data_IF_664693942519
#
_entry.id   IF_664693942519
#
_cell.length_a   1.000
_cell.length_b   1.000
_cell.length_c   1.000
_cell.angle_alpha   90.00
_cell.angle_beta   90.00
_cell.angle_gamma   90.00
#
_symmetry.space_group_name_H-M   'P 1'
#
loop_
_entity.id
_entity.type
_entity.pdbx_description
1 polymer ?
#
# COMPACT_ATOMS: atom_id res chain seq x y z
N UNK A 1 5.29 -13.65 25.06
CA UNK A 1 5.73 -12.64 25.33
C UNK A 1 5.18 -11.87 24.22
N UNK A 2 4.29 -10.69 24.23
CA UNK A 2 3.87 -9.75 22.84
C UNK A 2 4.97 -8.96 22.38
N UNK A 3 5.56 -8.97 21.39
CA UNK A 3 6.43 -8.64 20.46
C UNK A 3 5.39 -6.95 20.53
N UNK A 4 6.27 -5.85 20.91
CA UNK A 4 5.91 -4.66 20.92
C UNK A 4 5.47 -4.39 19.36
N UNK A 5 4.43 -3.37 18.92
CA UNK A 5 4.71 -2.81 17.14
C UNK A 5 5.27 -2.40 16.79
N UNK A 6 5.99 -1.58 17.44
CA UNK A 6 7.10 -0.07 16.86
C UNK A 6 8.03 -1.31 16.40
N UNK A 7 8.74 -2.75 16.76
CA UNK A 7 9.85 -3.15 16.29
C UNK A 7 9.44 -3.76 15.00
N UNK A 8 8.62 -3.55 14.12
CA UNK A 8 8.35 -4.83 13.40
C UNK A 8 7.82 -3.88 11.97
N UNK A 9 7.49 -2.40 12.11
CA UNK A 9 7.43 -1.40 11.37
C UNK A 9 9.37 -0.78 11.08
N UNK A 10 10.57 -0.77 11.91
CA UNK A 10 11.77 -0.88 11.80
C UNK A 10 12.37 -2.33 10.91
N UNK A 11 11.76 -3.22 11.76
CA UNK A 11 12.01 -4.86 10.50
C UNK A 11 11.44 -4.19 9.28
N UNK A 12 10.28 -3.81 8.91
CA UNK A 12 9.62 -4.07 7.73
C UNK A 12 10.72 -2.79 6.81
N UNK A 13 10.95 -1.63 7.25
CA UNK A 13 11.64 -0.34 6.15
C UNK A 13 13.06 -1.19 6.55
N UNK A 14 13.17 -2.11 7.71
CA UNK A 14 14.92 -2.72 7.15
C UNK A 14 14.37 -3.66 5.92
N UNK A 15 13.57 -4.60 6.10
CA UNK A 15 13.52 -5.62 4.83
C UNK A 15 13.26 -4.74 3.68
N UNK A 16 12.90 -3.71 3.38
CA UNK A 16 12.66 -2.88 2.05
C UNK A 16 14.18 -2.42 1.66
N UNK A 17 14.74 -1.97 2.79
CA UNK A 17 16.18 -1.47 2.43
C UNK A 17 17.10 -2.39 1.83
N UNK A 18 16.65 -4.31 2.65
CA UNK A 18 17.87 -4.95 2.64
C UNK A 18 17.23 -5.68 1.26
N UNK A 19 15.96 -5.43 0.87
CA UNK A 19 15.73 -6.45 -0.16
C UNK A 19 16.08 -6.02 -1.72
N UNK A 20 16.21 -4.59 -1.75
CA UNK A 20 16.44 -4.04 -2.79
C UNK A 20 18.36 -4.18 -3.35
N UNK A 21 18.99 -4.37 -1.72
CA UNK A 21 20.20 -5.04 -1.66
C UNK A 21 20.88 -6.29 -1.78
N UNK A 22 19.69 -7.17 -1.96
CA UNK A 22 20.05 -8.47 -1.90
C UNK A 22 19.85 -9.36 -3.36
N UNK A 23 18.60 -8.45 -4.23
CA UNK A 23 19.28 -8.50 -5.54
C UNK A 23 20.23 -8.17 -6.16
N UNK A 24 21.02 -7.47 -5.81
CA UNK A 24 22.35 -6.85 -6.31
C UNK A 24 23.45 -8.22 -5.77
N UNK A 25 23.61 -8.82 -5.23
CA UNK A 25 24.36 -9.48 -4.34
C UNK A 25 24.05 -10.91 -5.22
N UNK A 26 22.64 -11.46 -5.78
CA UNK A 26 22.50 -12.68 -6.39
C UNK A 26 22.62 -12.96 -7.62
N UNK A 27 23.46 -12.05 -8.37
CA UNK A 27 23.62 -11.66 -9.63
C UNK A 27 25.16 -11.37 -10.28
N UNK A 28 26.06 -11.88 -9.10
CA UNK A 28 27.94 -11.97 -10.09
C UNK A 28 27.99 -13.05 -10.68
N UNK A 29 27.58 -12.80 -11.87
CA UNK A 29 28.12 -14.06 -13.28
C UNK A 29 28.25 -12.83 -14.14
N UNK A 30 28.51 -12.60 -14.46
CA UNK A 30 29.17 -11.96 -15.74
C UNK A 30 29.00 -10.43 -16.52
N UNK A 31 29.71 -9.48 -16.71
CA UNK A 31 30.23 -9.60 -18.04
C UNK A 31 28.87 -8.10 -18.61
N UNK A 32 28.38 -7.24 -17.97
CA UNK A 32 28.64 -5.84 -18.42
C UNK A 32 27.85 -4.60 -17.37
N UNK A 33 28.40 -4.13 -16.85
CA UNK A 33 28.03 -3.12 -15.94
C UNK A 33 26.96 -1.85 -16.64
N UNK A 34 26.08 -2.35 -16.38
CA UNK A 34 24.92 -1.21 -16.27
C UNK A 34 24.91 -0.88 -14.92
N UNK A 35 25.40 -0.04 -14.45
CA UNK A 35 25.65 0.79 -12.99
C UNK A 35 24.20 1.50 -12.93
N UNK A 36 22.87 1.09 -12.85
CA UNK A 36 21.54 1.48 -12.79
C UNK A 36 22.18 1.19 -10.95
N UNK A 37 22.85 2.87 -10.34
CA UNK A 37 23.04 3.08 -8.77
C UNK A 37 21.39 4.00 -9.35
N UNK A 38 20.75 2.96 -8.25
CA UNK A 38 19.16 3.31 -8.40
C UNK A 38 18.77 5.30 -8.22
N UNK A 39 18.66 5.57 -9.41
CA UNK A 39 18.69 7.12 -8.65
C UNK A 39 17.38 7.53 -8.24
N UNK A 40 17.57 8.18 -6.72
CA UNK A 40 16.77 8.36 -6.09
C UNK A 40 15.49 9.02 -6.28
N UNK A 41 14.14 7.93 -6.40
CA UNK A 41 12.76 8.26 -7.01
C UNK A 41 12.35 9.43 -6.76
N UNK A 42 11.51 10.45 -8.00
CA UNK A 42 11.25 11.71 -7.16
C UNK A 42 10.00 11.59 -6.48
N UNK A 43 9.34 12.18 -6.03
CA UNK A 43 8.70 12.07 -5.23
C UNK A 43 7.13 11.49 -5.46
N UNK A 44 6.88 11.70 -6.78
CA UNK A 44 5.77 10.85 -7.10
C UNK A 44 5.69 9.75 -7.40
N UNK A 45 6.96 9.17 -8.18
CA UNK A 45 7.66 7.97 -8.12
C UNK A 45 7.35 7.24 -6.75
N UNK A 46 7.95 7.82 -6.10
CA UNK A 46 8.15 7.44 -4.40
C UNK A 46 6.72 7.22 -3.76
N UNK A 47 5.96 7.93 -4.25
CA UNK A 47 4.09 7.67 -3.62
C UNK A 47 3.66 6.58 -4.37
N UNK A 48 3.83 6.29 -5.90
CA UNK A 48 3.33 5.60 -6.49
C UNK A 48 3.90 3.95 -6.22
N UNK A 49 5.00 4.11 -6.01
CA UNK A 49 6.04 2.90 -5.00
C UNK A 49 5.13 2.86 -3.68
N UNK A 50 5.20 3.73 -2.92
CA UNK A 50 4.45 3.37 -1.23
C UNK A 50 3.46 2.59 -1.72
N UNK A 51 1.76 3.19 -2.67
CA UNK A 51 0.72 2.42 -3.01
C UNK A 51 0.97 0.80 -3.12
N UNK A 52 1.99 0.80 -4.08
CA UNK A 52 2.36 -0.56 -4.67
C UNK A 52 2.51 -1.77 -3.35
N UNK A 53 3.36 -0.92 -2.79
CA UNK A 53 4.48 -2.11 -1.49
C UNK A 53 3.08 -2.01 -0.47
N UNK A 54 2.49 -0.72 0.05
CA UNK A 54 1.48 -0.74 1.05
C UNK A 54 0.47 -2.62 0.34
N UNK A 55 0.42 -2.60 -1.05
CA UNK A 55 -0.66 -3.08 -0.88
C UNK A 55 -0.11 -4.52 -0.72
N UNK A 56 0.72 -4.73 -1.64
CA UNK A 56 1.28 -6.16 -0.84
C UNK A 56 2.42 -6.62 0.21
N UNK A 57 2.01 -5.40 1.09
CA UNK A 57 2.96 -5.31 2.57
C UNK A 57 1.34 -6.35 3.01
N UNK A 58 0.18 -5.77 2.68
CA UNK A 58 -0.76 -6.79 3.65
C UNK A 58 -1.24 -8.18 2.79
N UNK A 59 -1.25 -7.97 1.85
CA UNK A 59 -1.54 -8.91 0.62
C UNK A 59 -1.04 -10.35 0.85
N UNK A 60 -1.51 -11.34 1.29
CA UNK A 60 -0.53 -12.52 1.45
C UNK A 60 0.08 -12.92 2.48
N UNK A 61 -0.19 -11.52 3.83
CA UNK A 61 -0.87 -12.33 5.18
C UNK A 61 -1.58 -13.41 5.65
N UNK A 62 -2.34 -13.67 4.64
CA UNK A 62 -3.64 -15.18 4.81
C UNK A 62 -2.97 -16.45 3.88
N UNK A 63 -2.09 -16.29 2.14
CA UNK A 63 -1.62 -16.96 2.49
C UNK A 63 -1.73 -17.25 0.47
N UNK A 64 -2.90 -16.28 0.30
CA UNK A 64 -3.11 -15.79 -0.89
C UNK A 64 -2.10 -14.04 -1.65
N UNK A 65 -0.92 -14.58 -2.60
CA UNK A 65 0.09 -13.83 -2.65
C UNK A 65 -0.67 -13.50 -3.98
N UNK A 66 -0.81 -11.48 -3.88
CA UNK A 66 -1.73 -10.78 -5.02
C UNK A 66 -2.82 -10.57 -4.56
N UNK A 67 -3.75 -10.58 -3.94
CA UNK A 67 -5.17 -10.16 -3.02
C UNK A 67 -4.72 -9.73 -2.07
N UNK A 68 -6.15 -9.12 -1.63
CA UNK A 68 -6.14 -8.49 -0.16
C UNK A 68 -7.87 -9.45 0.25
N UNK A 69 -7.60 -10.26 1.26
CA UNK A 69 -8.74 -10.27 2.34
C UNK A 69 -9.53 -9.52 3.12
N UNK A 70 -10.97 -9.79 3.16
CA UNK A 70 -11.60 -8.87 3.93
C UNK A 70 -10.69 -8.30 5.40
N UNK A 71 -10.36 -8.99 5.86
CA UNK A 71 -9.34 -9.04 7.22
C UNK A 71 -8.25 -8.13 6.64
N UNK A 72 -7.39 -8.49 6.01
CA UNK A 72 -6.34 -8.11 5.29
C UNK A 72 -6.43 -6.35 5.21
N UNK A 73 -7.61 -6.24 4.40
CA UNK A 73 -8.00 -4.99 3.79
C UNK A 73 -8.72 -3.84 5.21
N UNK A 74 -9.10 -4.41 6.24
CA UNK A 74 -9.30 -3.79 7.21
C UNK A 74 -8.56 -3.44 8.18
N UNK A 75 -7.33 -4.18 8.06
CA UNK A 75 -5.98 -4.27 8.98
C UNK A 75 -5.24 -2.95 8.24
N UNK A 76 -5.10 -3.08 6.80
CA UNK A 76 -4.26 -1.72 6.15
C UNK A 76 -5.29 -0.32 5.93
N UNK A 77 -7.07 -0.60 5.95
CA UNK A 77 -7.06 0.39 6.31
C UNK A 77 -7.31 1.01 7.53
N UNK A 78 -7.32 0.18 8.69
CA UNK A 78 -6.90 1.03 10.08
C UNK A 78 -5.71 1.07 10.45
N UNK A 79 -4.21 0.97 9.51
CA UNK A 79 -3.14 1.31 9.80
C UNK A 79 -2.82 2.42 9.32
N UNK A 80 -3.10 2.25 7.84
CA UNK A 80 -2.45 3.11 6.64
C UNK A 80 -3.57 4.71 6.53
N UNK A 81 -4.83 4.14 6.61
CA UNK A 81 -6.13 5.52 6.06
C UNK A 81 -6.49 5.71 6.97
N UNK A 82 -6.43 5.97 8.43
CA UNK A 82 -7.06 6.15 9.76
C UNK A 82 -7.66 6.98 9.85
N UNK A 83 -7.41 8.29 9.09
CA UNK A 83 -8.07 9.96 8.79
C UNK A 83 -8.80 9.50 7.88
N UNK A 84 -8.38 8.88 6.67
CA UNK A 84 -9.29 8.45 5.21
C UNK A 84 -10.44 8.18 5.33
N UNK A 85 -11.09 6.70 6.20
CA UNK A 85 -11.55 5.59 6.49
C UNK A 85 -12.25 5.84 7.79
N UNK A 86 -12.74 7.21 8.35
CA UNK A 86 -13.05 7.30 9.82
C UNK A 86 -14.52 7.53 9.51
N UNK A 87 -14.89 8.24 8.09
CA UNK A 87 -16.25 8.94 8.15
C UNK A 87 -17.10 8.20 7.15
N UNK A 88 -16.96 6.99 6.42
CA UNK A 88 -17.09 6.04 5.30
C UNK A 88 -17.89 5.29 5.29
N UNK A 89 -18.43 5.05 6.46
CA UNK A 89 -19.25 3.93 6.77
C UNK A 89 -18.72 2.85 7.06
N UNK A 90 -19.76 1.87 6.86
CA UNK A 90 -19.25 0.33 7.23
C UNK A 90 -17.77 0.09 6.06
N UNK A 91 -16.75 -0.65 6.76
CA UNK A 91 -15.82 -0.68 5.97
C UNK A 91 -15.91 -2.51 5.30
N UNK A 92 -16.73 -3.50 5.44
CA UNK A 92 -17.41 -4.08 4.69
C UNK A 92 -18.51 -3.71 3.41
N UNK A 93 -19.34 -2.61 3.32
CA UNK A 93 -20.08 -2.17 2.70
C UNK A 93 -18.54 -1.84 1.32
N UNK A 94 -17.71 -0.46 2.20
CA UNK A 94 -17.07 -0.53 0.72
C UNK A 94 -16.37 -1.40 -0.20
N UNK A 95 -15.77 -2.66 1.10
CA UNK A 95 -15.18 -3.87 0.59
C UNK A 95 -16.28 -4.53 -0.88
N UNK A 96 -17.50 -4.85 -0.67
CA UNK A 96 -18.43 -4.95 -1.48
C UNK A 96 -18.49 -4.29 -2.56
N UNK A 97 -18.54 -3.07 -2.75
CA UNK A 97 -18.57 -1.68 -3.94
C UNK A 97 -17.20 -2.31 -4.31
N UNK A 98 -16.13 -2.41 -4.01
CA UNK A 98 -15.36 -2.32 -4.86
C UNK A 98 -14.52 -4.20 -5.43
N UNK A 99 -15.08 -4.74 -4.58
CA UNK A 99 -14.90 -6.07 -4.78
C UNK A 99 -15.79 -6.24 -6.53
N UNK A 100 -15.62 -5.96 -7.38
CA UNK A 100 -16.50 -5.78 -8.56
C UNK A 100 -17.00 -7.33 -9.36
N UNK A 101 -15.99 -8.29 -9.02
CA UNK A 101 -15.78 -10.07 -9.26
C UNK A 101 -16.72 -10.52 -8.25
N UNK A 102 -17.09 -9.75 -7.21
CA UNK A 102 -17.65 -10.69 -5.94
C UNK A 102 -16.90 -11.87 -5.33
N UNK A 103 -15.40 -11.84 -5.40
CA UNK A 103 -14.80 -13.21 -5.32
C UNK A 103 -14.08 -12.77 -3.50
N UNK A 104 -14.85 -11.54 -2.84
CA UNK A 104 -14.61 -11.60 -1.50
C UNK A 104 -13.11 -11.67 -1.64
N UNK A 105 -12.36 -11.14 -2.58
CA UNK A 105 -10.84 -10.72 -1.94
C UNK A 105 -10.79 -9.34 -3.20
N UNK A 106 -9.84 -8.42 -2.83
CA UNK A 106 -9.26 -6.91 -3.58
C UNK A 106 -8.11 -7.24 -4.47
N UNK A 107 -8.12 -7.44 -5.52
CA UNK A 107 -7.10 -7.51 -6.39
C UNK A 107 -6.45 -5.69 -6.49
N UNK A 108 -5.50 -5.93 -7.02
CA UNK A 108 -4.51 -4.23 -7.11
C UNK A 108 -5.87 -3.56 -7.74
N UNK A 109 -5.86 -3.70 -8.73
CA UNK A 109 -6.97 -2.54 -9.48
C UNK A 109 -8.25 -2.21 -8.74
N UNK A 110 -8.69 -3.13 -7.86
CA UNK A 110 -9.46 -2.47 -7.14
C UNK A 110 -9.72 -1.88 -5.82
N UNK A 111 -8.28 -2.32 -5.47
CA UNK A 111 -7.32 -1.50 -4.32
C UNK A 111 -7.06 -0.16 -5.12
N UNK A 112 -6.81 -0.27 -5.89
CA UNK A 112 -6.43 1.43 -6.85
C UNK A 112 -7.51 2.66 -7.16
N UNK A 113 -8.83 1.72 -7.26
CA UNK A 113 -9.88 2.39 -7.69
C UNK A 113 -10.00 3.58 -6.44
N UNK A 114 -9.83 2.06 -5.01
CA UNK A 114 -10.44 3.25 -3.98
C UNK A 114 -9.17 4.29 -3.34
N UNK A 115 -7.81 4.02 -3.82
CA UNK A 115 -7.24 5.14 -4.30
C UNK A 115 -7.09 6.33 -4.66
N UNK A 116 -7.89 6.16 -5.49
CA UNK A 116 -8.37 7.22 -6.70
C UNK A 116 -9.82 7.73 -6.19
N UNK A 117 -10.81 7.08 -4.86
CA UNK A 117 -11.57 7.74 -4.44
C UNK A 117 -11.12 8.23 -3.54
N UNK A 118 -10.62 7.62 -2.41
CA UNK A 118 -9.91 8.49 -1.56
C UNK A 118 -9.01 10.04 -1.94
N UNK A 119 -8.36 9.79 -3.08
CA UNK A 119 -7.72 11.29 -3.76
C UNK A 119 -9.14 11.77 -3.99
N UNK A 120 -9.86 12.20 -4.56
CA UNK A 120 -11.01 12.63 -4.93
C UNK A 120 -11.84 13.09 -3.37
N UNK A 121 -11.76 12.57 -2.25
CA UNK A 121 -12.56 13.10 -1.01
C UNK A 121 -11.61 13.98 -0.86
N UNK A 122 -10.02 13.65 -0.75
CA UNK A 122 -9.41 14.83 -0.37
C UNK A 122 -8.98 16.43 -0.90
N UNK A 123 -9.37 15.83 -2.05
CA UNK A 123 -9.42 17.32 -2.99
C UNK A 123 -10.96 17.67 -2.73
N UNK A 124 -11.95 17.11 -2.28
CA UNK A 124 -12.79 17.72 -1.78
C UNK A 124 -13.05 18.63 -0.29
N UNK A 125 -12.53 17.97 0.26
CA UNK A 125 -12.02 18.63 1.72
C UNK A 125 -11.74 19.90 1.65
N UNK A 126 -10.54 20.19 0.83
CA UNK A 126 -9.60 21.47 0.71
C UNK A 126 -9.94 22.15 -0.22
N UNK A 127 -11.58 22.02 -0.89
CA UNK A 127 -12.05 22.60 -1.66
C UNK A 127 -13.18 23.31 -0.38
N UNK A 128 -13.86 22.65 0.20
CA UNK A 128 -15.03 23.26 1.02
C UNK A 128 -14.21 24.34 2.08
N UNK A 129 -12.73 24.04 2.35
CA UNK A 129 -11.99 24.54 3.61
C UNK A 129 -11.92 26.21 2.31
N UNK A 130 -11.27 26.34 1.28
CA UNK A 130 -11.50 27.33 0.51
C UNK A 130 -12.72 28.24 0.39
N UNK A 131 -13.97 27.91 0.56
CA UNK A 131 -15.14 28.37 0.53
C UNK A 131 -15.28 29.09 1.51
N UNK A 132 -14.99 28.68 2.62
CA UNK A 132 -15.36 29.35 4.16
C UNK A 132 -14.51 30.38 4.56
N UNK A 133 -13.23 31.19 3.92
CA UNK A 133 -13.04 32.01 4.00
C UNK A 133 -13.39 33.00 3.06
#
# INVERSE_FOLDING_TARGET
>A
MAATPRAEWDRLKWRRRNYARRQTRAQLGDGRRVLMAAEPLTELEAAIETVVTTFFTFAGQGGRKGSLSIDEFRELATQQLPHLLKDVGSLDEKMKSLDVNQDSELKFHEYWRLIGLLAKEIRKERALEIQKK
#
